data_IF_720588292641
#
_entry.id   IF_720588292641
#
_cell.length_a   1.000
_cell.length_b   1.000
_cell.length_c   1.000
_cell.angle_alpha   90.00
_cell.angle_beta   90.00
_cell.angle_gamma   90.00
#
_symmetry.space_group_name_H-M   'P 1'
#
loop_
_entity.id
_entity.type
_entity.pdbx_description
1 polymer ?
#
# COMPACT_ATOMS: atom_id res chain seq x y z
N UNK A 1 0.43 -7.47 -22.42
CA UNK A 1 0.43 -6.63 -20.97
C UNK A 1 0.57 -5.20 -21.65
N UNK A 2 1.42 -4.92 -22.54
CA UNK A 2 1.90 -3.55 -22.82
C UNK A 2 1.07 -2.85 -23.85
N UNK A 3 0.23 -3.79 -24.86
CA UNK A 3 -0.43 -3.17 -25.95
C UNK A 3 -2.24 -2.72 -24.18
N UNK A 4 -2.30 -3.57 -23.61
CA UNK A 4 -3.45 -3.34 -22.59
C UNK A 4 -3.01 -1.79 -21.82
N UNK A 5 -1.99 -1.67 -20.92
CA UNK A 5 -1.44 -0.30 -20.44
C UNK A 5 -1.37 0.76 -21.48
N UNK A 6 -0.96 0.44 -22.73
CA UNK A 6 -0.85 1.33 -23.35
C UNK A 6 -2.50 2.07 -24.00
N UNK A 7 -3.26 0.77 -24.22
CA UNK A 7 -4.30 1.36 -24.86
C UNK A 7 -5.35 2.29 -23.86
N UNK A 8 -4.95 1.62 -22.33
CA UNK A 8 -5.86 2.29 -21.21
C UNK A 8 -5.31 3.72 -20.97
N UNK A 9 -3.97 3.78 -21.15
CA UNK A 9 -2.99 5.24 -20.59
C UNK A 9 -3.25 5.99 -21.37
N UNK A 10 -4.00 5.87 -22.76
CA UNK A 10 -4.15 7.00 -24.05
C UNK A 10 -5.38 7.30 -23.73
N UNK A 11 -6.33 6.54 -23.32
CA UNK A 11 -8.05 6.96 -23.18
C UNK A 11 -8.48 7.67 -21.72
N UNK A 12 -7.21 7.96 -20.97
CA UNK A 12 -7.62 8.78 -20.11
C UNK A 12 -6.14 8.68 -18.70
N UNK A 13 -6.18 9.26 -17.55
CA UNK A 13 -4.97 8.52 -16.27
C UNK A 13 -5.23 7.07 -16.12
N UNK A 14 -4.44 6.36 -15.56
CA UNK A 14 -4.42 5.10 -15.47
C UNK A 14 -3.63 4.99 -14.50
N UNK A 15 -4.44 4.50 -12.77
CA UNK A 15 -3.40 4.30 -12.06
C UNK A 15 -3.29 2.93 -11.72
N UNK A 16 -2.12 2.87 -11.18
CA UNK A 16 -1.52 1.68 -10.85
C UNK A 16 -1.41 1.25 -9.65
N UNK A 17 -1.73 0.91 -8.67
CA UNK A 17 -1.76 0.51 -7.02
C UNK A 17 -1.04 -0.61 -6.77
N UNK A 18 -0.13 -0.31 -6.05
CA UNK A 18 0.91 -1.16 -5.47
C UNK A 18 1.07 -0.38 -3.75
N UNK A 19 1.76 -1.91 -2.91
CA UNK A 19 2.09 -2.14 -1.70
C UNK A 19 3.10 -1.92 -1.77
N UNK A 20 3.89 -0.67 -1.99
CA UNK A 20 5.60 -0.30 -2.40
C UNK A 20 6.20 -1.03 -3.35
N UNK A 21 6.11 -0.24 -4.31
CA UNK A 21 6.32 -0.51 -5.77
C UNK A 21 7.62 -1.11 -5.99
N UNK A 22 8.67 -1.18 -5.26
CA UNK A 22 10.05 -0.94 -5.30
C UNK A 22 10.14 -2.39 -5.95
N UNK A 23 9.55 -3.55 -5.76
CA UNK A 23 10.18 -4.96 -6.18
C UNK A 23 9.35 -4.75 -7.19
N UNK A 24 8.23 -4.73 -7.57
CA UNK A 24 7.22 -5.21 -8.80
C UNK A 24 7.49 -3.85 -10.39
N UNK A 25 8.01 -2.99 -9.45
CA UNK A 25 8.96 -2.24 -10.66
C UNK A 25 9.57 -2.31 -11.32
N UNK A 26 10.96 -3.29 -10.31
CA UNK A 26 12.06 -3.84 -10.91
C UNK A 26 11.65 -4.52 -12.05
N UNK A 27 10.46 -5.90 -11.26
CA UNK A 27 10.27 -6.96 -12.41
C UNK A 27 9.46 -6.79 -13.58
N UNK A 28 9.07 -5.58 -13.57
CA UNK A 28 8.18 -5.41 -14.86
C UNK A 28 9.06 -4.59 -15.62
N UNK A 29 10.04 -4.00 -15.00
CA UNK A 29 10.93 -3.40 -15.87
C UNK A 29 11.99 -4.33 -16.95
N UNK A 30 12.02 -5.52 -15.86
CA UNK A 30 13.25 -7.05 -16.30
C UNK A 30 12.15 -6.85 -17.68
N UNK A 31 10.64 -7.01 -17.58
CA UNK A 31 9.48 -7.81 -18.58
C UNK A 31 9.45 -6.62 -19.70
N UNK A 32 10.05 -5.42 -19.93
CA UNK A 32 9.94 -4.64 -20.91
C UNK A 32 9.18 -4.11 -20.64
N UNK A 33 7.96 -3.86 -19.64
CA UNK A 33 6.86 -2.81 -20.02
C UNK A 33 6.82 -1.84 -20.21
N UNK A 34 7.17 -1.11 -21.38
CA UNK A 34 7.02 0.38 -21.62
C UNK A 34 6.43 1.68 -20.48
N UNK A 35 5.33 1.42 -20.67
CA UNK A 35 3.93 1.89 -19.82
C UNK A 35 4.70 2.02 -18.46
N UNK A 36 6.02 1.29 -17.77
CA UNK A 36 6.25 1.62 -16.09
C UNK A 36 7.11 2.25 -16.46
N UNK A 37 8.20 2.71 -17.69
CA UNK A 37 9.15 3.95 -17.58
C UNK A 37 8.55 4.73 -17.52
N UNK A 38 7.40 5.15 -18.34
CA UNK A 38 6.51 6.76 -17.74
C UNK A 38 5.89 6.85 -16.36
N UNK A 39 6.44 6.05 -15.91
CA UNK A 39 5.09 5.63 -14.71
C UNK A 39 5.30 7.27 -13.82
N UNK A 40 4.23 7.72 -13.55
CA UNK A 40 4.43 9.14 -12.27
C UNK A 40 4.46 8.64 -11.23
N UNK A 41 5.16 8.90 -10.36
CA UNK A 41 5.20 8.79 -8.48
C UNK A 41 4.83 9.96 -7.70
N UNK A 42 3.92 11.15 -8.58
CA UNK A 42 3.75 12.28 -8.04
C UNK A 42 2.35 12.57 -8.97
N UNK A 43 0.83 12.76 -7.70
CA UNK A 43 -0.10 13.15 -8.25
C UNK A 43 -0.09 15.12 -8.70
N UNK A 44 -0.17 14.86 -9.72
CA UNK A 44 -0.53 16.05 -9.71
C UNK A 44 -1.39 17.30 -9.20
N UNK A 45 -1.53 18.20 -8.78
CA UNK A 45 -2.50 19.22 -7.79
C UNK A 45 -3.70 19.19 -8.80
N UNK A 46 -3.82 20.10 -9.85
CA UNK A 46 -4.92 19.77 -10.81
C UNK A 46 -5.57 18.37 -11.22
N UNK A 47 -6.43 17.54 -12.22
CA UNK A 47 -6.90 16.61 -12.42
C UNK A 47 -6.03 15.83 -13.41
N UNK A 48 -5.52 14.51 -13.36
CA UNK A 48 -4.38 13.99 -13.60
C UNK A 48 -5.07 13.98 -15.30
N UNK A 49 -3.76 14.10 -15.95
CA UNK A 49 -3.42 14.14 -17.70
C UNK A 49 -3.80 12.34 -17.65
N UNK A 50 -4.14 12.32 -19.04
CA UNK A 50 -3.55 10.92 -19.83
C UNK A 50 -2.27 10.52 -19.44
N UNK A 51 -2.05 9.32 -19.18
CA UNK A 51 -0.75 8.48 -18.67
C UNK A 51 -0.55 7.67 -17.35
N UNK A 52 0.14 7.57 -17.22
CA UNK A 52 0.14 6.24 -16.38
C UNK A 52 1.10 6.66 -14.34
N UNK A 53 0.19 6.39 -13.13
CA UNK A 53 0.23 7.17 -12.00
C UNK A 53 0.63 6.25 -11.36
N UNK A 54 1.33 6.10 -10.35
CA UNK A 54 1.80 5.34 -8.95
C UNK A 54 1.33 5.40 -7.95
N UNK A 55 0.40 4.57 -7.17
CA UNK A 55 -0.52 4.94 -6.37
C UNK A 55 0.16 3.95 -4.95
N UNK A 56 1.11 4.36 -4.07
CA UNK A 56 2.08 3.83 -2.88
C UNK A 56 0.91 3.74 -1.63
N UNK A 57 0.22 2.32 -1.50
CA UNK A 57 -1.07 2.39 -0.76
C UNK A 57 0.03 2.57 0.71
N UNK A 58 1.51 1.85 0.92
CA UNK A 58 2.07 2.01 1.83
C UNK A 58 2.40 3.57 2.32
N UNK A 59 2.88 4.48 1.29
CA UNK A 59 2.79 5.66 1.80
C UNK A 59 1.63 6.41 2.08
N UNK A 60 0.42 6.25 1.32
CA UNK A 60 -1.01 7.09 1.71
C UNK A 60 -1.05 6.44 3.22
N UNK A 61 -1.02 5.06 3.58
CA UNK A 61 -1.38 4.89 5.13
C UNK A 61 -0.12 5.52 5.82
N UNK A 62 0.97 5.69 5.47
CA UNK A 62 1.80 6.35 6.77
C UNK A 62 1.80 7.72 6.85
N UNK A 63 1.04 8.81 5.51
CA UNK A 63 0.40 9.76 5.92
C UNK A 63 -0.85 9.89 6.62
N UNK A 64 -1.90 8.65 6.16
CA UNK A 64 -2.75 8.56 7.34
C UNK A 64 -2.44 8.39 8.84
N UNK A 65 -1.45 7.83 9.16
CA UNK A 65 -1.29 7.28 10.34
C UNK A 65 -1.10 8.72 10.52
N UNK A 66 -0.17 9.46 10.16
CA UNK A 66 0.83 10.55 10.65
C UNK A 66 2.01 9.94 10.64
N UNK A 67 2.81 8.87 10.28
CA UNK A 67 3.95 8.46 10.90
C UNK A 67 4.54 8.06 9.62
N UNK A 68 6.19 8.27 9.63
CA UNK A 68 7.21 7.90 8.51
C UNK A 68 7.24 6.73 8.83
N UNK A 69 7.17 5.71 9.52
CA UNK A 69 7.68 4.06 9.66
C UNK A 69 5.94 3.41 8.83
N UNK A 70 7.20 2.93 7.67
CA UNK A 70 6.01 2.50 6.71
C UNK A 70 5.92 0.80 7.05
N UNK A 71 4.45 0.09 7.17
CA UNK A 71 3.83 -1.02 7.77
C UNK A 71 3.77 -1.92 6.63
N UNK A 72 3.63 -3.25 6.53
CA UNK A 72 3.63 -4.15 5.85
C UNK A 72 1.47 -4.26 5.17
N UNK A 73 1.63 -5.11 4.57
CA UNK A 73 0.25 -5.36 3.87
C UNK A 73 -1.00 -5.56 4.92
N UNK A 74 -0.01 -6.95 5.67
CA UNK A 74 -0.63 -7.21 6.50
C UNK A 74 -1.17 -6.60 7.98
N UNK A 75 -0.25 -5.71 8.11
CA UNK A 75 -0.39 -5.03 9.37
C UNK A 75 -1.06 -4.18 9.07
N UNK A 76 -1.25 -3.41 8.16
CA UNK A 76 -2.49 -2.46 7.33
C UNK A 76 -4.10 -2.74 7.05
N UNK A 77 -3.66 -3.83 6.27
CA UNK A 77 -5.05 -4.71 6.73
C UNK A 77 -5.91 -4.94 8.56
N UNK A 78 -5.24 -5.34 9.06
CA UNK A 78 -5.72 -5.26 10.44
C UNK A 78 -5.90 -3.81 10.86
N UNK A 79 -5.10 -3.03 11.23
CA UNK A 79 -5.44 -1.61 11.68
C UNK A 79 -6.42 -0.87 10.48
N UNK A 80 -6.62 -1.16 9.28
CA UNK A 80 -7.94 -0.47 8.82
C UNK A 80 -9.13 -1.76 8.91
N UNK A 81 -9.36 -2.78 9.72
CA UNK A 81 -10.40 -3.99 10.21
C UNK A 81 -10.82 -4.38 9.14
N UNK A 82 -9.68 -4.29 7.48
CA UNK A 82 -10.06 -5.31 7.04
C UNK A 82 -10.15 -7.10 7.31
N UNK A 83 -11.61 -7.76 7.24
CA UNK A 83 -11.94 -9.11 7.59
C UNK A 83 -11.50 -10.01 6.14
N UNK A 84 -10.76 -11.11 6.89
CA UNK A 84 -11.05 -12.30 5.48
C UNK A 84 -9.42 -12.28 5.38
N UNK A 85 -8.53 -11.71 5.44
CA UNK A 85 -7.19 -11.58 4.98
C UNK A 85 -6.46 -13.19 5.24
N UNK A 86 -5.81 -13.63 4.62
CA UNK A 86 -5.68 -14.75 4.64
C UNK A 86 -3.97 -15.57 3.45
N UNK A 87 -3.44 -16.40 3.85
CA UNK A 87 -2.35 -16.56 2.46
C UNK A 87 -1.65 -15.56 1.61
N UNK A 88 -0.92 -14.27 2.56
CA UNK A 88 0.01 -13.14 2.26
C UNK A 88 0.99 -14.48 0.69
N UNK A 89 1.90 -13.83 0.59
CA UNK A 89 2.90 -14.28 -0.65
C UNK A 89 2.40 -14.95 -1.87
N UNK A 90 0.70 -14.62 -1.95
CA UNK A 90 -0.19 -15.00 -3.41
C UNK A 90 0.26 -13.77 -3.93
N UNK A 91 0.81 -13.41 -4.84
CA UNK A 91 0.72 -12.08 -5.48
C UNK A 91 -1.51 -11.93 -6.15
N UNK A 92 -1.83 -12.72 -6.58
CA UNK A 92 -3.33 -12.02 -6.50
C UNK A 92 -4.03 -11.76 -5.26
N UNK A 93 -4.09 -12.29 -3.90
CA UNK A 93 -4.60 -12.18 -3.09
C UNK A 93 -3.57 -10.91 -2.33
N UNK A 94 -2.31 -10.48 -2.50
CA UNK A 94 -1.71 -9.26 -1.95
C UNK A 94 -2.20 -8.74 -3.14
N UNK A 95 -2.38 -8.55 -4.14
CA UNK A 95 -3.41 -7.35 -5.22
C UNK A 95 -4.31 -6.90 -4.67
N UNK A 96 -5.52 -7.93 -4.27
CA UNK A 96 -6.54 -7.87 -3.38
C UNK A 96 -7.05 -6.81 -2.62
N UNK A 97 -5.95 -7.78 -1.65
CA UNK A 97 -5.49 -6.84 -0.23
C UNK A 97 -5.24 -5.36 -0.20
N UNK A 98 -4.40 -5.19 -1.09
CA UNK A 98 -4.02 -4.07 -1.40
C UNK A 98 -4.49 -3.16 -1.86
N UNK A 99 -5.68 -3.48 -3.00
CA UNK A 99 -6.60 -2.53 -3.34
C UNK A 99 -7.64 -2.48 -2.36
N UNK A 100 -8.16 -3.04 -1.42
CA UNK A 100 -9.35 -2.91 -0.89
C UNK A 100 -8.89 -2.27 0.58
N UNK A 101 -7.01 -2.20 1.02
CA UNK A 101 -6.78 -1.14 1.65
C UNK A 101 -6.58 0.41 0.86
N UNK A 102 -6.61 0.06 -0.30
CA UNK A 102 -6.79 1.57 -0.99
C UNK A 102 -8.24 2.17 -1.12
N UNK A 103 -9.12 1.28 -1.56
CA UNK A 103 -10.39 1.94 -1.19
C UNK A 103 -10.53 2.16 0.26
N UNK A 104 -10.20 1.53 1.14
CA UNK A 104 -10.51 1.99 2.77
C UNK A 104 -10.35 3.40 2.61
N UNK A 105 -8.89 3.28 2.85
CA UNK A 105 -8.01 4.58 2.98
C UNK A 105 -8.80 5.81 2.08
N UNK A 106 -9.53 5.82 0.85
CA UNK A 106 -9.87 6.78 -0.55
C UNK A 106 -11.03 6.99 -0.11
N UNK A 107 -12.14 6.30 0.35
CA UNK A 107 -13.86 6.19 0.65
C UNK A 107 -13.95 6.71 1.69
N UNK A 108 -13.15 7.33 2.58
CA UNK A 108 -13.08 7.90 3.97
C UNK A 108 -13.31 9.59 3.56
N UNK A 109 -13.96 9.96 5.54
CA UNK A 109 -13.54 11.32 5.28
C UNK A 109 -12.72 12.15 5.04
N UNK A 110 -12.12 13.39 4.73
CA UNK A 110 -10.63 13.90 4.51
C UNK A 110 -9.65 13.39 6.00
N UNK A 111 -8.39 13.33 5.20
CA UNK A 111 -7.62 12.47 5.94
C UNK A 111 -7.38 12.95 7.89
N UNK A 112 -7.81 14.36 7.84
CA UNK A 112 -7.44 14.73 9.05
C UNK A 112 -9.12 14.55 10.11
N UNK A 113 -9.51 14.05 9.75
CA UNK A 113 -10.95 13.68 10.05
C UNK A 113 -10.90 12.28 10.26
N UNK A 114 -10.51 11.55 9.26
CA UNK A 114 -10.18 10.03 9.48
C UNK A 114 -9.10 9.51 9.89
N UNK A 115 -8.13 10.74 10.33
CA UNK A 115 -7.02 10.65 11.18
C UNK A 115 -7.57 10.31 12.78
N UNK A 116 -7.91 11.41 13.24
CA UNK A 116 -8.91 11.86 14.40
C UNK A 116 -9.76 10.80 14.83
N UNK A 117 -10.55 9.80 14.09
CA UNK A 117 -11.34 8.85 14.17
C UNK A 117 -10.89 7.85 14.87
N UNK A 118 -9.69 7.63 13.81
CA UNK A 118 -8.89 5.86 13.59
C UNK A 118 -7.97 6.28 15.14
N UNK A 119 -7.47 6.93 15.38
CA UNK A 119 -6.12 7.77 16.18
C UNK A 119 -6.62 8.48 17.19
N UNK A 120 -7.99 8.51 17.92
CA UNK A 120 -8.25 9.95 18.79
C UNK A 120 -7.03 10.39 19.82
N UNK A 121 -6.18 9.62 20.61
CA UNK A 121 -5.11 9.66 21.46
C UNK A 121 -3.89 10.32 20.78
N UNK A 122 -3.82 10.48 19.59
CA UNK A 122 -2.57 10.49 19.19
C UNK A 122 -2.98 12.39 18.96
N UNK A 123 -4.08 12.69 19.08
CA UNK A 123 -3.77 14.59 19.48
C UNK A 123 -3.51 14.33 20.72
N UNK A 124 -2.02 15.41 21.12
CA UNK A 124 -2.14 15.92 22.05
C UNK A 124 -1.89 14.77 23.18
N UNK A 125 -0.38 14.74 24.05
CA UNK A 125 -0.49 14.02 25.71
C UNK A 125 -0.62 13.03 26.00
N UNK A 126 0.56 11.68 25.55
CA UNK A 126 0.34 11.20 26.57
C UNK A 126 1.77 10.91 27.28
N UNK A 127 2.19 10.98 28.39
CA UNK A 127 3.58 11.04 29.29
C UNK A 127 4.29 9.93 28.67
N UNK A 128 5.76 10.47 28.35
CA UNK A 128 6.53 9.12 28.07
C UNK A 128 6.27 7.95 28.31
N UNK A 129 5.56 7.34 29.12
CA UNK A 129 5.58 6.18 29.95
C UNK A 129 4.37 5.23 29.43
N UNK A 130 3.34 5.51 28.51
CA UNK A 130 2.33 4.91 28.07
C UNK A 130 2.73 3.84 27.12
N UNK A 131 3.32 2.86 27.32
CA UNK A 131 3.26 1.64 25.96
C UNK A 131 2.01 1.36 25.56
N UNK A 132 1.58 1.65 24.15
CA UNK A 132 -0.13 1.47 23.76
C UNK A 132 0.04 0.02 23.70
N UNK A 133 -0.96 -0.81 23.77
CA UNK A 133 -1.02 -1.86 23.72
C UNK A 133 -2.21 -2.07 22.39
N UNK A 134 -1.60 -2.35 21.72
CA UNK A 134 -2.81 -2.78 20.00
C UNK A 134 -3.00 -4.31 20.87
N UNK A 135 -4.39 -4.00 20.78
CA UNK A 135 -5.27 -5.35 21.38
C UNK A 135 -4.95 -6.69 20.18
N UNK A 136 -4.13 -7.35 21.34
CA UNK A 136 -3.56 -8.37 20.54
C UNK A 136 -4.25 -9.55 20.57
N UNK A 137 -5.57 -9.67 19.35
CA UNK A 137 -5.99 -10.91 18.87
C UNK A 137 -5.03 -11.53 18.01
N UNK A 138 -4.68 -12.76 19.33
CA UNK A 138 -3.72 -14.17 18.46
C UNK A 138 -4.09 -14.60 17.07
N UNK A 139 -3.81 -13.71 16.23
CA UNK A 139 -3.32 -14.86 14.93
C UNK A 139 -2.06 -14.83 14.59
N UNK A 140 -1.95 -16.12 14.43
CA UNK A 140 -0.36 -16.14 14.59
C UNK A 140 -0.13 -15.72 12.97
N UNK A 141 0.87 -14.77 13.52
CA UNK A 141 1.69 -14.17 11.67
C UNK A 141 2.31 -15.28 11.65
N UNK A 142 2.08 -15.94 10.60
CA UNK A 142 3.09 -16.57 9.26
C UNK A 142 3.69 -16.08 8.66
N UNK A 143 5.24 -15.44 9.38
CA UNK A 143 6.06 -14.92 9.12
C UNK A 143 7.18 -16.21 9.00
N UNK A 144 6.68 -16.51 7.38
CA UNK A 144 7.49 -17.53 6.99
C UNK A 144 8.19 -17.27 5.76
N UNK A 145 9.57 -16.23 6.39
CA UNK A 145 10.52 -15.45 5.58
C UNK A 145 11.35 -17.13 5.02
N UNK A 146 10.94 -17.41 3.87
CA UNK A 146 11.96 -18.52 3.02
C UNK A 146 13.00 -17.92 2.71
N UNK A 147 13.67 -18.28 4.21
CA UNK A 147 15.13 -18.43 3.65
C UNK A 147 15.70 -18.80 2.64
N UNK A 148 16.77 -17.96 1.68
CA UNK A 148 17.37 -18.70 0.28
C UNK A 148 18.63 -19.42 0.71
N UNK A 149 18.53 -21.00 0.58
CA UNK A 149 19.54 -21.93 0.93
C UNK A 149 20.26 -21.51 -0.35
N UNK A 150 20.83 -20.81 -0.87
CA UNK A 150 21.65 -21.12 -2.12
C UNK A 150 23.25 -19.70 -1.87
N UNK A 151 23.73 -19.90 -0.76
CA UNK A 151 25.46 -19.83 -1.20
C UNK A 151 25.75 -21.44 -1.29
N UNK A 152 26.68 -21.49 -2.31
CA UNK A 152 28.11 -21.77 -2.64
C UNK A 152 29.05 -20.86 -3.63
N UNK A 153 29.37 -20.43 -3.28
CA UNK A 153 31.37 -20.78 -3.12
C UNK A 153 31.79 -19.12 -2.57
#
# INVERSE_FOLDING_TARGET
>A
INALLSGLAERGPLFLVFHDPTSDVKDLNLLHISAIKEMRYTLPDPVPTPGVYCIDTRKIFSALEGVKEPKSLSRICRILGLRDFSHFHNAGNDAEYTLECFMAMASGAPIDAQRSARWPTRQGDLPPNVKREYARESRPEDDSDWEDPSHPF
#
